data_IF_802891469292
#
_entry.id   IF_802891469292
#
_cell.length_a   1.000
_cell.length_b   1.000
_cell.length_c   1.000
_cell.angle_alpha   90.00
_cell.angle_beta   90.00
_cell.angle_gamma   90.00
#
_symmetry.space_group_name_H-M   'P 1'
#
loop_
_entity.id
_entity.type
_entity.pdbx_description
1 polymer ?
#
# COMPACT_ATOMS: atom_id res chain seq x y z
N UNK A 1 1.93 -21.80 -7.68
CA UNK A 1 1.68 -21.27 -5.99
C UNK A 1 3.03 -20.12 -6.69
N UNK A 2 2.64 -18.79 -5.73
CA UNK A 2 3.71 -17.94 -5.02
C UNK A 2 3.76 -17.88 -3.62
N UNK A 3 5.07 -18.06 -3.16
CA UNK A 3 5.15 -18.19 -1.45
C UNK A 3 5.86 -17.01 -1.77
N UNK A 4 5.38 -15.83 -0.04
CA UNK A 4 6.18 -14.78 0.45
C UNK A 4 6.55 -15.00 1.38
N UNK A 5 7.95 -14.46 2.07
CA UNK A 5 8.25 -14.70 2.87
C UNK A 5 8.85 -13.26 3.26
N UNK A 6 9.59 -12.15 4.89
CA UNK A 6 9.96 -11.50 5.36
C UNK A 6 10.19 -11.82 6.42
N UNK A 7 11.01 -10.79 7.15
CA UNK A 7 11.57 -10.67 8.29
C UNK A 7 11.67 -9.50 8.76
N UNK A 8 11.23 -9.48 10.53
CA UNK A 8 10.76 -8.28 10.81
C UNK A 8 11.38 -8.04 12.24
N UNK A 9 11.59 -7.22 12.63
CA UNK A 9 11.88 -7.01 14.38
C UNK A 9 11.52 -5.35 14.69
N UNK A 10 11.07 -5.50 16.43
CA UNK A 10 10.86 -4.12 16.88
C UNK A 10 11.62 -4.31 18.36
N UNK A 11 12.03 -3.01 18.37
CA UNK A 11 12.48 -3.10 19.72
C UNK A 11 11.92 -2.02 20.69
N UNK A 12 11.54 -2.37 22.43
CA UNK A 12 11.51 -0.86 22.95
C UNK A 12 11.61 0.52 22.63
N UNK A 13 10.97 1.26 22.39
CA UNK A 13 10.84 2.69 21.97
C UNK A 13 11.05 3.10 20.72
N UNK A 14 10.40 2.13 19.80
CA UNK A 14 10.33 3.19 18.63
C UNK A 14 10.96 2.60 17.43
N UNK A 15 12.15 1.61 17.09
CA UNK A 15 13.11 1.24 16.55
C UNK A 15 12.02 -0.30 16.15
N UNK A 16 11.65 -0.56 15.05
CA UNK A 16 10.76 -1.29 14.16
C UNK A 16 11.23 -1.18 12.99
N UNK A 17 11.63 -2.52 12.41
CA UNK A 17 12.02 -2.65 10.62
C UNK A 17 11.40 -3.94 10.26
N UNK A 18 11.44 -3.73 9.38
CA UNK A 18 11.11 -4.87 8.02
C UNK A 18 12.01 -5.22 7.03
N UNK A 19 11.98 -6.35 6.64
CA UNK A 19 13.08 -6.33 5.15
C UNK A 19 12.15 -7.16 4.53
N UNK A 20 11.84 -6.20 3.30
CA UNK A 20 11.51 -6.51 1.86
C UNK A 20 12.24 -6.85 1.11
N UNK A 21 12.78 -8.12 0.67
CA UNK A 21 13.30 -8.58 -0.34
C UNK A 21 14.67 -7.56 -0.02
N UNK A 22 15.27 -6.62 -0.84
CA UNK A 22 16.49 -6.06 0.04
C UNK A 22 16.58 -4.91 0.48
N UNK A 23 14.93 -4.22 0.69
CA UNK A 23 14.76 -3.19 1.16
C UNK A 23 14.21 -3.28 2.62
N UNK A 24 14.87 -2.33 3.48
CA UNK A 24 14.40 -2.01 5.13
C UNK A 24 13.52 -1.17 4.84
N UNK A 25 12.25 -1.41 5.38
CA UNK A 25 11.22 -0.51 5.60
C UNK A 25 10.95 -0.11 7.13
N UNK A 26 11.21 0.77 7.70
CA UNK A 26 11.29 1.60 9.11
C UNK A 26 9.52 1.22 9.43
N UNK A 27 9.14 1.44 10.63
CA UNK A 27 7.75 1.28 11.04
C UNK A 27 7.86 1.55 12.15
N UNK A 28 6.94 2.33 13.17
CA UNK A 28 6.85 3.10 14.23
C UNK A 28 5.08 3.18 14.07
N UNK A 29 4.49 2.83 15.70
CA UNK A 29 3.39 2.79 16.13
C UNK A 29 3.72 3.15 17.84
N UNK A 30 4.74 3.81 18.52
CA UNK A 30 4.74 4.53 19.18
C UNK A 30 3.81 5.65 19.75
N UNK A 31 3.70 5.87 21.14
CA UNK A 31 2.98 7.23 21.68
C UNK A 31 4.40 8.26 21.61
N UNK A 32 4.27 9.73 20.66
CA UNK A 32 4.81 10.63 20.02
C UNK A 32 5.78 9.83 18.86
N UNK A 33 5.40 9.09 18.27
CA UNK A 33 5.94 8.61 16.90
C UNK A 33 6.78 10.07 16.07
N UNK A 34 7.63 9.61 15.66
CA UNK A 34 7.65 10.73 14.26
C UNK A 34 6.99 10.79 12.83
N UNK A 35 6.85 11.30 12.26
CA UNK A 35 6.06 11.14 10.98
C UNK A 35 6.77 11.00 9.87
N UNK A 36 7.80 11.02 10.16
CA UNK A 36 8.34 10.17 9.19
C UNK A 36 8.50 8.88 8.88
N UNK A 37 7.86 8.02 9.79
CA UNK A 37 7.99 6.26 9.62
C UNK A 37 7.19 6.06 9.72
N UNK A 38 6.30 5.43 8.44
CA UNK A 38 4.98 4.63 8.37
C UNK A 38 4.35 3.90 9.83
N UNK A 39 3.10 3.94 10.00
CA UNK A 39 2.71 2.95 10.91
C UNK A 39 1.88 1.64 10.23
N UNK A 40 1.58 0.74 11.17
CA UNK A 40 1.21 -0.30 10.24
C UNK A 40 0.08 -0.45 9.46
N UNK A 41 -0.92 0.13 10.02
CA UNK A 41 -1.92 0.78 8.74
C UNK A 41 -1.05 1.42 7.68
N UNK A 42 -1.33 2.04 7.70
CA UNK A 42 -0.43 3.17 6.76
C UNK A 42 0.62 1.97 5.49
N UNK A 43 1.66 1.22 6.18
CA UNK A 43 2.34 0.26 5.51
C UNK A 43 0.96 -0.91 4.83
N UNK A 44 0.09 -1.28 5.56
CA UNK A 44 -0.80 -1.79 5.00
C UNK A 44 -1.75 -1.08 3.58
N UNK A 45 -2.28 -0.04 4.27
CA UNK A 45 -2.93 0.85 2.74
C UNK A 45 -1.81 0.80 1.48
N UNK A 46 -0.52 0.98 1.91
CA UNK A 46 0.43 0.53 0.81
C UNK A 46 0.65 -0.43 -0.14
N UNK A 47 0.48 -1.79 1.03
CA UNK A 47 0.86 -2.70 -0.23
C UNK A 47 -0.18 -3.03 -0.82
N UNK A 48 -1.80 -2.57 -0.16
CA UNK A 48 -2.92 -2.18 -1.13
C UNK A 48 -2.83 -1.85 -2.15
N UNK A 49 -1.91 -0.06 -2.45
CA UNK A 49 -2.13 0.74 -3.51
C UNK A 49 -1.21 0.15 -4.17
N UNK A 50 0.28 -0.67 -3.52
CA UNK A 50 0.63 -1.08 -4.41
C UNK A 50 0.52 -2.47 -5.21
N UNK A 51 -0.38 -3.03 -5.11
CA UNK A 51 -0.90 -4.12 -5.73
C UNK A 51 -2.08 -4.16 -6.41
N UNK A 52 -2.83 -3.20 -6.06
CA UNK A 52 -3.95 -2.33 -7.43
C UNK A 52 -3.19 -1.54 -8.35
N UNK A 53 -2.20 -0.85 -8.12
CA UNK A 53 -1.89 -0.15 -9.28
C UNK A 53 -0.60 -1.09 -10.47
N UNK A 54 -0.08 -2.18 -9.61
CA UNK A 54 0.33 -3.63 -10.18
C UNK A 54 -0.37 -4.22 -11.40
N UNK A 55 -1.65 -4.00 -10.58
CA UNK A 55 -2.87 -4.85 -11.54
C UNK A 55 -3.07 -4.22 -12.69
N UNK A 56 -3.28 -2.72 -12.12
CA UNK A 56 -3.56 -2.13 -13.69
C UNK A 56 -3.04 -1.86 -14.62
N UNK A 57 -1.68 -2.22 -14.26
CA UNK A 57 -0.54 -2.47 -15.39
C UNK A 57 -0.43 -3.51 -15.72
N UNK A 58 -0.59 -4.47 -15.27
CA UNK A 58 -0.68 -6.00 -16.10
C UNK A 58 -1.79 -5.92 -16.96
N UNK A 59 -3.27 -5.89 -16.15
CA UNK A 59 -4.18 -5.64 -17.72
C UNK A 59 -4.32 -4.65 -18.43
N UNK A 60 -3.41 -3.65 -18.23
CA UNK A 60 -3.25 -2.30 -19.67
C UNK A 60 -2.78 -2.81 -20.92
N UNK A 61 -1.79 -3.94 -20.34
CA UNK A 61 -1.31 -4.58 -21.42
C UNK A 61 -1.79 -5.54 -21.96
N UNK A 62 -2.27 -6.51 -21.33
CA UNK A 62 -3.23 -8.19 -21.63
C UNK A 62 -4.74 -7.39 -22.35
N UNK A 63 -5.33 -6.36 -22.10
CA UNK A 63 -6.68 -5.35 -22.85
C UNK A 63 -6.05 -4.62 -24.00
N UNK A 64 -4.71 -4.08 -23.98
CA UNK A 64 -4.43 -3.72 -25.09
C UNK A 64 -4.92 -2.16 -24.92
N UNK A 65 -5.11 -1.43 -23.52
CA UNK A 65 -6.06 -0.45 -23.12
C UNK A 65 -4.63 0.85 -22.72
N UNK A 66 -4.07 1.30 -23.16
CA UNK A 66 -2.62 2.25 -22.99
C UNK A 66 -3.14 3.55 -22.00
N UNK A 67 -2.29 3.80 -21.26
CA UNK A 67 -2.13 4.76 -20.15
C UNK A 67 -1.12 5.69 -19.88
N UNK A 68 -1.27 6.71 -19.28
CA UNK A 68 0.02 7.38 -19.52
C UNK A 68 0.54 7.10 -17.82
N UNK A 69 -0.31 7.75 -16.65
CA UNK A 69 -0.04 7.48 -15.82
C UNK A 69 -1.67 6.88 -14.81
N UNK A 70 -1.08 5.97 -13.81
CA UNK A 70 -2.30 5.70 -12.85
C UNK A 70 -1.84 6.21 -11.51
N UNK A 71 -2.37 6.97 -11.03
CA UNK A 71 -2.85 7.38 -9.34
C UNK A 71 -3.69 6.60 -8.54
N UNK A 72 -3.30 6.81 -7.18
CA UNK A 72 -4.69 6.26 -6.32
C UNK A 72 -4.40 6.56 -4.95
N UNK A 73 -5.33 7.25 -4.52
CA UNK A 73 -5.67 7.66 -3.22
C UNK A 73 -6.29 6.61 -2.10
N UNK A 74 -5.66 6.49 -1.22
CA UNK A 74 -6.15 5.17 -0.53
C UNK A 74 -6.31 5.43 1.28
N UNK A 75 -7.44 5.94 1.11
CA UNK A 75 -8.08 6.02 3.52
C UNK A 75 -8.51 4.62 3.90
N UNK A 76 -8.08 4.61 5.08
CA UNK A 76 -8.36 3.41 5.77
C UNK A 76 -8.95 4.05 6.78
N UNK A 77 -10.15 3.38 7.58
CA UNK A 77 -11.05 3.42 9.05
C UNK A 77 -10.56 2.50 9.72
N UNK A 78 -9.61 2.80 10.97
CA UNK A 78 -9.97 1.63 11.97
C UNK A 78 -10.72 2.06 13.55
N UNK A 79 -11.27 0.91 13.20
CA UNK A 79 -12.40 1.13 14.75
C UNK A 79 -11.59 0.09 15.84
N UNK A 80 -12.00 0.58 17.05
CA UNK A 80 -10.72 1.16 17.93
C UNK A 80 -11.31 -0.18 19.37
N UNK A 81 -12.37 -1.00 19.15
CA UNK A 81 -12.96 -2.37 19.94
C UNK A 81 -14.19 -2.61 18.94
N UNK A 82 -13.79 -4.19 18.86
CA UNK A 82 -12.10 -4.96 18.52
C UNK A 82 -11.09 -3.80 17.99
N UNK A 83 -9.77 -3.44 17.69
CA UNK A 83 -9.24 -2.71 17.03
C UNK A 83 -8.80 -3.85 15.59
N UNK A 84 -9.65 -2.92 14.48
CA UNK A 84 -9.29 -3.52 13.43
C UNK A 84 -9.67 -2.69 12.52
N UNK A 85 -9.25 -2.93 10.99
CA UNK A 85 -9.44 -2.16 9.81
C UNK A 85 -11.01 -2.48 9.32
N UNK A 86 -11.90 -1.70 9.97
CA UNK A 86 -12.95 -1.90 9.16
C UNK A 86 -13.77 -1.33 7.72
N UNK A 87 -13.12 -0.61 7.66
CA UNK A 87 -13.11 0.35 5.82
C UNK A 87 -11.50 0.85 5.32
N UNK A 88 -11.84 0.25 4.19
CA UNK A 88 -10.66 1.07 3.76
C UNK A 88 -11.51 1.53 2.23
N UNK A 89 -11.38 2.92 1.36
CA UNK A 89 -11.84 3.40 0.68
C UNK A 89 -10.58 3.68 -0.41
N UNK A 90 -10.89 3.71 -1.57
CA UNK A 90 -9.59 3.87 -2.13
C UNK A 90 -10.45 4.62 -3.89
N UNK A 91 -9.76 5.68 -4.49
CA UNK A 91 -10.15 6.13 -5.74
C UNK A 91 -8.61 6.41 -7.00
N UNK A 92 -8.61 5.15 -8.01
CA UNK A 92 -8.01 5.72 -8.69
C UNK A 92 -8.24 6.73 -9.85
N UNK A 93 -7.19 7.38 -9.93
CA UNK A 93 -7.24 7.96 -11.16
C UNK A 93 -6.39 7.49 -12.06
N UNK A 94 -6.80 7.74 -13.49
CA UNK A 94 -6.09 7.60 -15.28
C UNK A 94 -5.68 8.46 -16.12
N UNK A 95 -5.36 8.69 -15.76
CA UNK A 95 -4.57 9.61 -16.93
C UNK A 95 -4.21 9.16 -18.78
N UNK A 96 -4.86 9.65 -19.45
CA UNK A 96 -5.13 8.49 -20.96
C UNK A 96 -5.60 9.58 -21.59
N UNK A 97 -4.99 9.26 -23.09
CA UNK A 97 -5.31 10.08 -24.36
C UNK A 97 -5.82 8.60 -25.45
N UNK A 98 -6.11 7.45 -24.77
CA UNK A 98 -7.26 5.88 -25.22
C UNK A 98 -8.45 6.88 -25.37
N UNK A 99 -8.99 6.73 -26.77
CA UNK A 99 -10.63 7.07 -26.76
C UNK A 99 -11.19 6.37 -27.01
N UNK A 100 -12.29 5.86 -25.91
CA UNK A 100 -13.06 4.46 -26.39
C UNK A 100 -12.80 3.64 -24.76
N UNK A 101 -13.24 3.50 -24.10
CA UNK A 101 -13.18 2.93 -22.97
C UNK A 101 -15.16 2.40 -23.35
N UNK A 102 -14.87 1.44 -24.38
CA UNK A 102 -16.43 1.00 -24.35
C UNK A 102 -16.52 -0.36 -23.57
#
# INVERSE_FOLDING_TARGET
MLNYKITAYSKPSGNAEAMANKTTLPFDASDGRDDTRPNPAELLLTALAACILKNIERYSVKLKIPYEKADIEVAGTRGDVPPAMEEITFKVSLTTNATGFK
#
